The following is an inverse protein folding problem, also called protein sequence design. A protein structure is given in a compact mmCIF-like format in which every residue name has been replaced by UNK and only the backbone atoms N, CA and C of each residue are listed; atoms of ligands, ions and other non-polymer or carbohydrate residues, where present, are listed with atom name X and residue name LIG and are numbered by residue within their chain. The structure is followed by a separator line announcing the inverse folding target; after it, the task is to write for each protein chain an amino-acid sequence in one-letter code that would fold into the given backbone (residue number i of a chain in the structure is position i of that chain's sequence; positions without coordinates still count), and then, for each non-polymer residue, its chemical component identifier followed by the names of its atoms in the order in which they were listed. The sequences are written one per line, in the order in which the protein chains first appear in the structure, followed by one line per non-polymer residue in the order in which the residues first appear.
data_IF_301933335676
#
_entry.id   IF_301933335676
#
_cell.length_a   1.000
_cell.length_b   1.000
_cell.length_c   1.000
_cell.angle_alpha   90.00
_cell.angle_beta   90.00
_cell.angle_gamma   90.00
#
_symmetry.space_group_name_H-M   'P 1'
#
loop_
_entity.id
_entity.type
_entity.pdbx_description
1 polymer ?
#
# COMPACT_ATOMS: atom_id res chain seq x y z
N UNK A 1 -25.65 42.44 29.18
CA UNK A 1 -24.60 41.61 29.74
C UNK A 1 -24.70 40.64 28.55
N UNK A 2 -23.94 40.12 27.56
CA UNK A 2 -23.78 38.99 26.67
C UNK A 2 -22.94 37.85 27.19
N UNK A 3 -23.46 36.71 27.07
CA UNK A 3 -22.97 35.03 27.87
C UNK A 3 -21.92 34.97 26.76
N UNK A 4 -20.93 34.32 27.53
CA UNK A 4 -19.92 33.07 26.98
C UNK A 4 -20.32 32.49 25.87
N UNK A 5 -19.61 32.39 24.43
CA UNK A 5 -20.30 31.21 23.78
C UNK A 5 -19.10 30.08 23.73
N UNK A 6 -19.54 29.05 24.52
CA UNK A 6 -18.67 27.64 24.61
C UNK A 6 -18.08 27.58 23.06
N UNK A 7 -16.61 27.35 22.84
CA UNK A 7 -16.24 26.73 21.78
C UNK A 7 -16.20 25.16 22.25
N UNK A 8 -16.76 24.49 20.65
CA UNK A 8 -16.26 22.81 21.16
C UNK A 8 -15.28 22.60 20.58
N UNK A 9 -14.20 22.00 21.19
CA UNK A 9 -13.18 21.56 20.17
C UNK A 9 -13.31 20.20 19.32
N UNK A 10 -12.78 20.42 18.53
CA UNK A 10 -13.17 19.54 17.26
C UNK A 10 -12.06 19.46 16.28
N UNK A 11 -11.00 18.53 17.11
CA UNK A 11 -9.49 18.59 16.28
C UNK A 11 -8.52 17.29 16.76
N UNK A 12 -9.11 16.71 17.48
CA UNK A 12 -8.17 15.28 18.40
C UNK A 12 -8.65 14.12 17.60
N UNK A 13 -9.42 13.59 17.25
CA UNK A 13 -9.67 12.39 16.54
C UNK A 13 -8.85 11.47 15.25
N UNK A 14 -8.48 12.96 14.56
CA UNK A 14 -7.19 12.40 13.66
C UNK A 14 -5.96 12.06 13.48
N UNK A 15 -5.09 12.66 15.16
CA UNK A 15 -4.28 12.44 15.60
C UNK A 15 -3.92 10.69 16.51
N UNK A 16 -4.78 10.63 16.63
CA UNK A 16 -5.15 9.27 17.90
C UNK A 16 -5.21 7.95 16.95
N UNK A 17 -5.85 8.02 15.76
CA UNK A 17 -5.46 7.24 14.93
C UNK A 17 -4.67 7.42 13.78
N UNK A 18 -4.01 8.19 13.65
CA UNK A 18 -2.50 8.07 13.00
C UNK A 18 -1.45 7.22 13.66
N UNK A 19 -1.20 7.87 16.02
CA UNK A 19 -0.64 7.33 16.08
C UNK A 19 -0.82 5.82 16.61
N UNK A 20 -2.12 5.27 16.38
CA UNK A 20 -2.73 3.49 16.36
C UNK A 20 -1.89 2.78 15.33
N UNK A 21 -2.24 3.66 13.47
CA UNK A 21 -2.01 2.47 12.88
C UNK A 21 -0.14 2.59 12.91
N UNK A 22 0.60 3.74 13.11
CA UNK A 22 2.03 3.73 12.82
C UNK A 22 2.33 2.66 14.13
N UNK A 23 1.55 2.72 14.87
CA UNK A 23 2.13 1.34 15.88
C UNK A 23 1.92 -0.19 15.00
N UNK A 24 1.28 -0.44 14.30
CA UNK A 24 0.96 -1.77 13.44
C UNK A 24 1.90 -2.10 12.95
N UNK A 25 2.78 -0.94 11.90
CA UNK A 25 3.44 -1.14 10.78
C UNK A 25 5.28 -1.20 11.85
N UNK A 26 5.37 -0.44 13.32
CA UNK A 26 5.91 -0.86 14.09
C UNK A 26 6.53 -2.07 14.95
N UNK A 27 4.97 -2.63 15.12
CA UNK A 27 4.97 -4.11 15.61
C UNK A 27 5.31 -4.98 14.37
N UNK A 28 4.87 -4.72 13.20
CA UNK A 28 5.08 -5.95 12.00
C UNK A 28 6.35 -5.73 11.39
N UNK A 29 7.10 -4.48 11.76
CA UNK A 29 8.52 -4.66 11.35
C UNK A 29 9.65 -4.25 12.92
N UNK A 30 9.32 -4.57 13.73
CA UNK A 30 9.81 -4.53 14.96
C UNK A 30 10.41 -3.60 15.11
N UNK A 31 10.18 -2.20 15.24
CA UNK A 31 10.68 -0.69 15.53
C UNK A 31 10.03 0.04 16.44
N UNK A 32 10.61 0.79 16.83
CA UNK A 32 9.89 1.65 18.15
C UNK A 32 9.87 2.88 17.74
N UNK A 33 10.15 3.36 16.56
CA UNK A 33 10.08 4.43 16.00
C UNK A 33 9.14 4.49 14.80
N UNK A 34 8.98 5.96 14.51
CA UNK A 34 8.13 6.38 13.32
C UNK A 34 9.20 5.86 12.22
N UNK A 35 8.66 5.44 10.83
CA UNK A 35 9.05 5.65 10.07
C UNK A 35 8.76 6.48 8.70
N UNK A 36 9.90 6.44 8.00
CA UNK A 36 9.44 7.26 6.76
C UNK A 36 9.42 6.37 5.32
N UNK A 37 8.47 6.82 4.64
CA UNK A 37 8.28 6.01 3.38
C UNK A 37 9.33 4.87 2.86
N UNK A 38 10.89 5.97 2.49
CA UNK A 38 11.95 5.07 2.17
C UNK A 38 12.25 3.84 2.47
N UNK A 39 12.05 4.19 3.90
CA UNK A 39 11.99 2.88 5.33
C UNK A 39 11.35 1.67 5.07
N UNK A 40 10.13 2.17 5.06
CA UNK A 40 8.88 1.71 4.73
C UNK A 40 9.24 0.48 3.42
N UNK A 41 9.29 1.24 2.59
CA UNK A 41 9.28 0.14 1.10
C UNK A 41 10.83 -0.44 1.50
N UNK A 42 11.51 -0.11 2.00
CA UNK A 42 13.42 -0.68 2.39
C UNK A 42 12.54 -2.18 2.82
N UNK A 43 11.88 -1.93 3.92
CA UNK A 43 11.47 -3.51 4.61
C UNK A 43 10.28 -4.41 4.39
N UNK A 44 9.76 -3.28 3.41
CA UNK A 44 8.71 -4.45 2.61
C UNK A 44 9.34 -5.10 1.60
N UNK A 45 10.70 -4.36 1.21
CA UNK A 45 11.16 -5.58 0.04
C UNK A 45 11.97 -6.85 0.68
N UNK A 46 11.77 -7.06 2.15
CA UNK A 46 12.72 -7.53 3.05
C UNK A 46 11.69 -8.62 3.25
N UNK A 47 10.33 -8.40 3.40
CA UNK A 47 9.43 -9.46 3.47
C UNK A 47 9.38 -11.18 2.85
N UNK A 48 9.38 -12.12 3.20
CA UNK A 48 9.13 -13.82 2.73
C UNK A 48 8.56 -13.58 1.30
N UNK A 49 8.49 -14.05 -0.14
CA UNK A 49 8.18 -14.19 -1.55
C UNK A 49 8.44 -12.49 -2.18
N UNK A 50 8.59 -11.68 -1.41
CA UNK A 50 8.90 -10.55 -2.18
C UNK A 50 10.62 -10.48 -2.95
N UNK A 51 10.85 -10.18 -4.32
CA UNK A 51 11.82 -10.12 -4.95
C UNK A 51 12.31 -8.41 -5.14
N UNK A 52 11.54 -7.73 -5.66
CA UNK A 52 11.37 -6.01 -5.71
C UNK A 52 10.19 -5.60 -5.63
N UNK A 53 9.44 -4.23 -5.41
CA UNK A 53 9.20 -3.75 -4.30
C UNK A 53 9.20 -2.38 -4.88
N UNK A 54 8.25 -1.55 -5.59
CA UNK A 54 7.92 -0.39 -6.15
C UNK A 54 6.46 0.66 -5.55
N UNK A 55 6.22 2.07 -5.05
CA UNK A 55 5.12 2.57 -5.46
C UNK A 55 5.23 3.12 -6.92
N UNK A 56 3.94 2.38 -7.65
CA UNK A 56 3.59 3.51 -9.15
C UNK A 56 3.41 4.79 -8.92
N UNK A 57 3.67 5.57 -9.73
CA UNK A 57 3.42 7.20 -10.01
C UNK A 57 2.26 7.20 -10.04
N UNK A 58 1.02 7.93 -9.07
CA UNK A 58 0.00 8.82 -9.37
C UNK A 58 -0.68 8.39 -10.97
N UNK A 59 0.47 9.46 -11.60
CA UNK A 59 0.57 9.22 -13.20
C UNK A 59 0.19 8.01 -14.25
N UNK A 60 1.01 7.32 -13.43
CA UNK A 60 1.21 5.74 -14.35
C UNK A 60 0.19 5.28 -14.64
N UNK A 61 -0.42 5.43 -12.71
CA UNK A 61 -1.95 4.70 -12.44
C UNK A 61 -2.78 3.65 -13.60
N UNK A 62 -2.82 5.22 -14.39
CA UNK A 62 -3.94 4.46 -15.88
C UNK A 62 -3.75 3.78 -16.90
N UNK A 63 -2.29 3.62 -16.74
CA UNK A 63 -1.51 2.93 -17.91
C UNK A 63 -1.55 1.94 -18.28
N UNK A 64 -1.34 1.51 -16.36
CA UNK A 64 -1.56 -0.09 -15.96
C UNK A 64 -2.70 -0.70 -16.34
N UNK A 65 -3.99 0.29 -15.72
CA UNK A 65 -5.39 -0.56 -15.75
C UNK A 65 -5.59 -0.27 -17.09
N UNK A 66 -5.57 0.28 -18.00
CA UNK A 66 -5.90 0.22 -19.62
C UNK A 66 -4.83 -0.85 -20.00
N UNK A 67 -3.58 -1.46 -19.81
CA UNK A 67 -3.25 -2.88 -20.41
C UNK A 67 -4.16 -3.49 -19.31
N UNK A 68 -4.42 -3.90 -18.07
CA UNK A 68 -5.51 -4.84 -17.64
C UNK A 68 -6.47 -5.27 -18.32
N UNK A 69 -7.17 -3.85 -18.50
CA UNK A 69 -8.28 -4.30 -19.26
C UNK A 69 -7.88 -4.75 -20.26
N UNK A 70 -7.18 -3.77 -20.94
CA UNK A 70 -7.13 -4.48 -22.68
C UNK A 70 -7.36 -6.18 -22.91
N UNK A 71 -5.93 -6.48 -21.90
CA UNK A 71 -5.81 -7.57 -21.66
C UNK A 71 -6.98 -8.97 -21.65
N UNK A 72 -7.78 -8.64 -20.52
CA UNK A 72 -8.84 -9.02 -19.99
C UNK A 72 -10.19 -9.07 -21.11
N UNK A 73 -10.05 -8.28 -22.34
CA UNK A 73 -10.86 -8.50 -23.24
C UNK A 73 -10.71 -9.13 -24.40
N UNK A 74 -9.02 -9.82 -24.09
CA UNK A 74 -9.04 -10.92 -25.52
C UNK A 74 -9.28 -12.04 -25.94
N UNK A 75 -10.21 -12.18 -24.50
CA UNK A 75 -11.01 -13.24 -24.70
C UNK A 75 -10.35 -14.99 -23.29
N UNK A 76 -9.49 -14.40 -22.86
CA UNK A 76 -8.91 -15.26 -22.04
C UNK A 76 -9.81 -15.99 -20.67
N UNK A 77 -10.96 -15.74 -21.04
CA UNK A 77 -12.40 -15.71 -19.60
C UNK A 77 -11.36 -15.19 -18.30
N UNK A 78 -12.22 -15.39 -17.42
CA UNK A 78 -12.28 -15.10 -15.88
C UNK A 78 -10.69 -14.79 -15.56
N UNK A 79 -10.33 -15.42 -16.16
CA UNK A 79 -8.32 -15.64 -15.69
C UNK A 79 -7.67 -14.44 -15.53
N UNK A 80 -7.57 -14.42 -14.56
CA UNK A 80 -6.82 -13.28 -13.83
C UNK A 80 -5.26 -12.60 -14.73
N UNK A 81 -5.34 -11.66 -15.37
CA UNK A 81 -3.88 -11.22 -15.97
C UNK A 81 -2.79 -11.26 -15.43
N UNK A 82 -1.97 -12.16 -15.36
CA UNK A 82 -0.59 -12.16 -14.62
C UNK A 82 0.44 -11.18 -15.73
N UNK A 83 1.00 -10.50 -14.97
CA UNK A 83 2.19 -9.82 -15.54
C UNK A 83 3.71 -10.13 -15.02
N UNK A 84 4.75 -10.13 -15.99
CA UNK A 84 5.79 -10.59 -15.96
C UNK A 84 6.85 -9.82 -16.05
N UNK A 85 8.04 -9.38 -15.13
CA UNK A 85 9.59 -8.97 -15.47
C UNK A 85 10.50 -10.17 -15.40
N UNK A 86 10.79 -10.22 -16.65
CA UNK A 86 11.67 -11.45 -16.65
C UNK A 86 11.20 -12.77 -16.71
N UNK A 87 11.46 -13.58 -15.49
CA UNK A 87 10.90 -14.92 -15.43
C UNK A 87 10.07 -14.85 -13.86
N UNK A 88 9.83 -14.07 -13.38
CA UNK A 88 9.37 -13.70 -12.10
C UNK A 88 7.55 -12.89 -12.74
N UNK A 89 6.82 -13.27 -11.52
CA UNK A 89 5.38 -12.50 -12.15
C UNK A 89 5.19 -10.98 -11.26
N UNK A 90 4.45 -10.33 -11.62
CA UNK A 90 4.69 -9.04 -11.36
C UNK A 90 3.00 -9.46 -10.58
N UNK A 91 2.77 -8.77 -9.44
CA UNK A 91 1.71 -7.83 -8.83
C UNK A 91 1.56 -6.90 -8.56
N UNK A 92 -0.16 -6.57 -8.45
CA UNK A 92 0.00 -5.41 -7.92
C UNK A 92 -1.33 -5.27 -7.05
N UNK A 93 -0.93 -4.85 -5.83
CA UNK A 93 -1.50 -4.08 -4.51
C UNK A 93 -2.02 -3.00 -4.57
N UNK A 94 -3.35 -2.81 -4.26
CA UNK A 94 -4.00 -1.33 -4.63
C UNK A 94 -4.71 -1.38 -3.20
N UNK A 95 -4.52 -0.12 -2.71
CA UNK A 95 -5.30 0.35 -1.21
C UNK A 95 -5.21 1.65 -1.82
N UNK A 96 -6.46 2.14 -2.06
CA UNK A 96 -7.01 3.58 -2.06
C UNK A 96 -6.27 3.91 -3.19
N UNK A 97 -5.67 5.18 -3.35
CA UNK A 97 -4.93 5.89 -4.57
C UNK A 97 -3.93 5.40 -4.28
N UNK A 98 -3.35 4.94 -3.59
CA UNK A 98 -1.91 3.86 -4.17
C UNK A 98 -1.73 2.96 -4.52
N UNK A 99 -0.95 2.65 -5.48
CA UNK A 99 -0.74 1.30 -6.04
C UNK A 99 0.72 0.71 -5.73
N UNK A 100 0.83 -0.25 -5.55
CA UNK A 100 2.25 -1.06 -4.97
C UNK A 100 2.46 -2.24 -6.36
N UNK A 101 3.57 -1.89 -7.05
CA UNK A 101 3.86 -3.00 -7.76
C UNK A 101 4.97 -4.05 -7.02
N UNK A 102 4.61 -5.11 -6.85
CA UNK A 102 5.70 -6.66 -6.41
C UNK A 102 6.07 -7.71 -7.37
N UNK A 103 7.10 -8.00 -7.36
CA UNK A 103 7.37 -8.74 -7.81
C UNK A 103 7.87 -9.82 -7.46
N UNK A 104 7.26 -11.04 -6.89
CA UNK A 104 7.14 -12.16 -6.31
C UNK A 104 7.91 -13.43 -6.85
N UNK A 105 8.74 -14.01 -6.20
CA UNK A 105 9.02 -15.55 -6.43
C UNK A 105 7.94 -16.53 -6.30
N UNK A 106 6.97 -16.64 -7.29
CA UNK A 106 5.44 -17.33 -7.65
C UNK A 106 4.69 -16.70 -6.70
N UNK A 107 4.38 -16.24 -5.81
CA UNK A 107 3.73 -15.85 -4.77
C UNK A 107 3.76 -15.14 -3.61
N UNK A 108 2.81 -14.42 -2.62
CA UNK A 108 3.08 -13.87 -1.59
C UNK A 108 2.82 -15.10 -0.15
N UNK A 109 4.09 -15.21 0.53
CA UNK A 109 3.68 -16.26 1.84
C UNK A 109 2.49 -15.58 2.29
N UNK A 110 2.16 -16.42 3.30
CA UNK A 110 1.09 -16.62 4.13
C UNK A 110 1.25 -14.82 4.90
N UNK A 111 0.23 -13.72 4.80
CA UNK A 111 0.04 -12.86 5.58
C UNK A 111 0.89 -11.59 5.02
N UNK A 112 1.51 -11.76 3.90
CA UNK A 112 2.72 -10.54 3.36
C UNK A 112 1.54 -9.35 2.17
N UNK A 113 0.68 -10.36 1.77
CA UNK A 113 -0.61 -9.79 0.93
C UNK A 113 -0.89 -8.44 1.93
N UNK A 114 -1.82 -8.80 3.07
CA UNK A 114 -2.23 -8.24 4.05
C UNK A 114 -1.09 -6.81 4.82
N UNK A 115 0.24 -7.14 4.86
CA UNK A 115 0.66 -6.53 5.41
C UNK A 115 1.42 -5.21 4.07
N UNK A 116 0.90 -5.42 2.77
CA UNK A 116 1.75 -4.93 1.96
C UNK A 116 0.03 -3.87 1.77
N UNK A 117 -0.94 -4.00 2.57
CA UNK A 117 -2.05 -3.23 1.88
C UNK A 117 -2.08 -2.20 3.39
N UNK A 118 -1.58 -3.11 4.29
CA UNK A 118 -1.24 -2.19 5.82
C UNK A 118 -0.24 -0.67 5.43
N UNK A 119 1.05 -1.56 4.47
CA UNK A 119 2.13 -0.43 4.03
C UNK A 119 1.55 0.44 3.08
N UNK A 120 0.63 -0.25 2.26
CA UNK A 120 0.17 1.13 1.03
C UNK A 120 -0.68 2.06 1.72
N UNK A 121 -2.18 1.91 2.36
CA UNK A 121 -2.67 2.80 2.92
C UNK A 121 -1.75 3.79 4.26
N UNK A 122 -0.70 3.37 4.70
CA UNK A 122 0.34 4.26 5.40
C UNK A 122 1.16 5.25 4.52
N UNK A 123 1.25 4.90 3.29
CA UNK A 123 2.21 5.08 2.11
C UNK A 123 1.26 6.40 1.79
N UNK A 124 -0.70 5.98 1.62
CA UNK A 124 -1.55 6.80 1.69
C UNK A 124 -1.62 8.17 2.42
N UNK A 125 -1.23 8.07 3.79
CA UNK A 125 -1.51 9.00 4.57
C UNK A 125 -0.34 9.65 4.68
N UNK A 126 1.07 9.70 4.03
CA UNK A 126 2.29 10.30 4.10
C UNK A 126 2.18 11.07 3.11
N UNK A 127 1.80 11.17 1.78
CA UNK A 127 1.47 11.87 0.83
C UNK A 127 0.29 12.01 0.03
#
# INVERSE_FOLDING_TARGET
MPSPTVATPSTSSFSESSGIRQLELRAIFGVDRELNEGEILQRSRALPGIRQLARVPSADIGAIEGIKRVLSGIGFGDGQVKLYCGSSPVEFVREGEVLLAVQTDGGFAPGVRETLMIVARELHRMG
#
